data_IF_104438700783
#
_entry.id   IF_104438700783
#
_cell.length_a   1.000
_cell.length_b   1.000
_cell.length_c   1.000
_cell.angle_alpha   90.00
_cell.angle_beta   90.00
_cell.angle_gamma   90.00
#
_symmetry.space_group_name_H-M   'P 1'
#
loop_
_entity.id
_entity.type
_entity.pdbx_description
1 polymer ?
#
# COMPACT_ATOMS: atom_id res chain seq x y z
N UNK A 1 1.19 -23.23 -13.91
CA UNK A 1 2.56 -22.72 -13.59
C UNK A 1 3.23 -21.22 -14.09
N UNK A 2 4.11 -20.25 -13.44
CA UNK A 2 4.38 -19.43 -14.28
C UNK A 2 5.13 -19.33 -15.68
N UNK A 3 5.88 -20.42 -15.54
CA UNK A 3 6.58 -21.19 -16.45
C UNK A 3 5.93 -21.60 -17.69
N UNK A 4 5.18 -22.43 -17.54
CA UNK A 4 4.09 -23.20 -18.42
C UNK A 4 2.68 -21.93 -19.46
N UNK A 5 3.10 -21.06 -18.92
CA UNK A 5 2.24 -19.52 -19.04
C UNK A 5 2.36 -19.45 -20.85
N UNK A 6 1.31 -19.79 -22.03
CA UNK A 6 1.74 -19.26 -23.12
C UNK A 6 1.03 -17.53 -23.53
N UNK A 7 1.42 -16.85 -24.36
CA UNK A 7 1.27 -15.49 -24.80
C UNK A 7 0.01 -15.51 -25.08
N UNK A 8 -0.92 -14.66 -24.69
CA UNK A 8 -2.51 -14.33 -24.95
C UNK A 8 -2.85 -15.07 -23.56
N UNK A 9 -2.38 -15.58 -22.90
CA UNK A 9 -3.31 -15.99 -21.21
C UNK A 9 -3.57 -14.66 -20.79
N UNK A 10 -4.73 -14.77 -20.15
CA UNK A 10 -5.45 -14.09 -19.30
C UNK A 10 -4.63 -14.25 -17.82
N UNK A 11 -4.23 -12.77 -16.99
CA UNK A 11 -3.68 -12.75 -15.72
C UNK A 11 -4.49 -11.56 -15.00
N UNK A 12 -5.00 -11.84 -13.38
CA UNK A 12 -4.98 -10.83 -12.90
C UNK A 12 -3.74 -9.71 -12.24
N UNK A 13 -4.28 -8.96 -12.08
CA UNK A 13 -3.38 -8.05 -11.52
C UNK A 13 -3.45 -7.22 -10.14
N UNK A 14 -3.44 -7.72 -9.15
CA UNK A 14 -3.64 -6.95 -7.62
C UNK A 14 -2.61 -5.90 -7.28
N UNK A 15 -2.92 -4.16 -7.57
CA UNK A 15 -2.17 -3.17 -7.44
C UNK A 15 -2.30 -2.66 -5.93
N UNK A 16 -1.35 -2.97 -5.12
CA UNK A 16 -2.12 -2.46 -3.93
C UNK A 16 -1.10 -1.40 -3.22
N UNK A 17 -0.31 -0.71 -4.62
CA UNK A 17 -0.08 0.83 -4.01
C UNK A 17 -0.63 1.70 -4.66
N UNK A 18 -1.81 1.23 -5.43
CA UNK A 18 -2.95 2.07 -5.41
C UNK A 18 -3.73 3.10 -4.47
N UNK A 19 -4.22 3.65 -4.47
CA UNK A 19 -5.24 4.30 -3.30
C UNK A 19 -6.49 4.58 -3.73
N UNK A 20 -7.62 3.89 -4.02
CA UNK A 20 -7.91 2.42 -3.28
C UNK A 20 -7.27 1.63 -4.11
N UNK A 21 -6.83 0.56 -3.69
CA UNK A 21 -6.31 -0.89 -4.21
C UNK A 21 -7.34 -1.10 -5.43
N UNK A 22 -6.20 -1.43 -6.38
CA UNK A 22 -7.33 -1.61 -7.98
C UNK A 22 -7.16 -3.27 -8.08
N UNK A 23 -8.11 -3.81 -9.20
CA UNK A 23 -7.41 -5.19 -9.86
C UNK A 23 -7.75 -4.77 -11.33
N UNK A 24 -6.55 -5.27 -12.06
CA UNK A 24 -6.43 -4.70 -13.53
C UNK A 24 -6.03 -6.87 -14.31
N UNK A 25 -7.06 -6.71 -15.27
CA UNK A 25 -6.66 -7.97 -16.14
C UNK A 25 -5.90 -7.16 -17.15
N UNK A 26 -4.95 -8.29 -17.28
CA UNK A 26 -4.03 -8.08 -18.01
C UNK A 26 -4.07 -9.71 -19.04
N UNK A 27 -3.06 -9.68 -20.40
CA UNK A 27 -2.79 -10.15 -20.80
C UNK A 27 -0.99 -10.96 -20.81
N UNK A 28 -0.64 -11.91 -21.06
CA UNK A 28 0.96 -12.72 -20.93
C UNK A 28 1.68 -12.38 -22.30
N UNK A 29 1.99 -11.48 -22.62
CA UNK A 29 3.10 -11.34 -23.72
C UNK A 29 4.17 -12.12 -23.95
N UNK A 30 4.87 -12.38 -23.06
CA UNK A 30 6.32 -13.26 -23.11
C UNK A 30 6.50 -14.04 -21.49
N UNK A 31 7.22 -14.66 -21.65
CA UNK A 31 7.43 -15.52 -20.72
C UNK A 31 9.09 -15.64 -20.72
N UNK A 32 10.03 -15.40 -19.94
CA UNK A 32 11.70 -15.98 -20.20
C UNK A 32 11.45 -17.48 -19.74
N UNK A 33 12.68 -18.07 -20.22
CA UNK A 33 13.62 -18.70 -19.91
C UNK A 33 13.64 -18.96 -18.33
N UNK A 34 13.56 -20.03 -17.71
CA UNK A 34 13.89 -20.10 -15.87
C UNK A 34 15.26 -19.48 -15.92
N UNK A 35 15.52 -18.93 -14.81
CA UNK A 35 17.07 -18.40 -13.97
C UNK A 35 16.81 -18.67 -12.87
N UNK A 36 18.18 -18.90 -12.30
CA UNK A 36 18.08 -19.15 -10.87
C UNK A 36 18.37 -16.82 -10.46
N UNK A 37 17.66 -16.70 -9.33
CA UNK A 37 17.72 -15.58 -8.79
C UNK A 37 18.76 -15.39 -8.03
N UNK A 38 19.70 -14.18 -8.46
CA UNK A 38 20.89 -13.80 -7.91
C UNK A 38 20.59 -13.19 -6.46
N UNK A 39 20.90 -13.16 -5.53
CA UNK A 39 20.36 -12.29 -4.44
C UNK A 39 21.06 -11.16 -4.28
N UNK A 40 20.99 -10.01 -4.54
CA UNK A 40 20.98 -8.61 -4.60
C UNK A 40 22.43 -8.59 -3.58
N UNK A 41 23.70 -8.47 -3.87
CA UNK A 41 24.98 -8.35 -3.30
C UNK A 41 24.75 -6.84 -2.48
N UNK A 42 24.39 -7.17 -1.14
CA UNK A 42 24.27 -6.26 -0.02
C UNK A 42 25.69 -6.58 1.15
N UNK A 43 26.44 -7.35 0.58
CA UNK A 43 27.98 -7.45 1.38
C UNK A 43 27.54 -7.95 2.88
N UNK A 44 26.45 -8.85 3.35
CA UNK A 44 26.63 -9.63 4.01
C UNK A 44 25.73 -10.85 4.19
N UNK A 45 26.60 -12.30 3.09
CA UNK A 45 26.68 -13.62 2.80
C UNK A 45 27.24 -14.32 4.35
N UNK A 46 26.65 -14.90 5.16
CA UNK A 46 26.74 -15.76 6.04
C UNK A 46 26.52 -17.25 5.19
N UNK A 47 28.29 -17.92 5.43
CA UNK A 47 28.60 -18.41 4.48
C UNK A 47 27.69 -19.72 4.61
N UNK A 48 26.40 -19.79 5.16
CA UNK A 48 26.11 -21.41 5.61
C UNK A 48 24.12 -21.58 5.26
N UNK A 49 24.16 -20.65 3.99
CA UNK A 49 22.76 -21.52 3.66
C UNK A 49 22.66 -21.85 1.95
N UNK A 50 22.87 -23.14 1.69
CA UNK A 50 22.34 -23.62 0.64
C UNK A 50 21.06 -23.70 0.67
N UNK A 51 20.31 -22.66 0.44
CA UNK A 51 18.65 -22.45 0.71
C UNK A 51 19.08 -23.39 -0.98
N UNK A 52 17.65 -23.59 -1.38
CA UNK A 52 17.13 -24.39 -3.19
C UNK A 52 17.07 -22.84 -3.80
N UNK A 53 17.96 -22.50 -4.21
CA UNK A 53 17.73 -20.79 -4.99
C UNK A 53 16.39 -21.31 -5.81
N UNK A 54 15.29 -20.25 -5.55
CA UNK A 54 14.62 -20.09 -6.22
C UNK A 54 14.65 -20.00 -7.56
N UNK A 55 13.98 -20.78 -8.72
CA UNK A 55 13.97 -20.48 -9.77
C UNK A 55 12.42 -19.26 -10.58
N UNK A 56 13.22 -18.25 -11.05
CA UNK A 56 11.91 -17.33 -11.44
C UNK A 56 11.75 -17.24 -13.08
N UNK A 57 10.87 -16.67 -13.21
CA UNK A 57 10.83 -16.45 -15.57
C UNK A 57 10.56 -14.78 -14.81
N UNK A 58 10.94 -14.11 -15.98
CA UNK A 58 10.37 -12.83 -16.43
C UNK A 58 9.14 -12.81 -16.87
N UNK A 59 8.06 -12.41 -16.37
CA UNK A 59 6.67 -12.56 -16.69
C UNK A 59 6.25 -11.07 -17.30
N UNK A 60 6.27 -11.08 -18.51
CA UNK A 60 6.01 -9.56 -19.39
C UNK A 60 4.29 -9.56 -19.52
N UNK A 61 3.84 -8.74 -18.73
CA UNK A 61 1.83 -9.02 -18.91
C UNK A 61 1.73 -7.51 -19.74
N UNK A 62 0.60 -7.37 -20.40
CA UNK A 62 -0.16 -6.25 -21.25
C UNK A 62 -1.53 -6.09 -20.43
N UNK A 63 -1.47 -4.51 -19.69
CA UNK A 63 -2.82 -4.37 -18.71
C UNK A 63 -2.96 -2.79 -19.12
N UNK A 64 -4.08 -2.14 -18.76
CA UNK A 64 -4.20 -0.93 -19.02
C UNK A 64 -3.13 -0.74 -20.22
N UNK A 65 -3.46 -0.76 -21.58
CA UNK A 65 -2.51 -0.38 -22.45
C UNK A 65 -1.27 0.21 -21.89
N UNK A 66 -0.62 -0.82 -20.95
CA UNK A 66 1.00 -0.58 -21.18
C UNK A 66 1.35 -2.13 -20.52
N UNK A 67 2.73 -2.23 -21.02
CA UNK A 67 3.52 -3.50 -20.37
C UNK A 67 4.70 -3.30 -19.91
N UNK A 68 4.32 -4.57 -18.60
CA UNK A 68 5.33 -4.57 -17.30
C UNK A 68 6.03 -5.86 -17.51
N UNK A 69 7.12 -6.13 -16.99
CA UNK A 69 7.86 -7.01 -16.43
C UNK A 69 7.99 -7.11 -15.42
N UNK A 70 7.31 -8.59 -14.90
CA UNK A 70 7.67 -8.86 -13.38
C UNK A 70 8.57 -10.37 -13.02
N UNK A 71 9.28 -10.31 -11.99
CA UNK A 71 10.66 -11.34 -11.76
C UNK A 71 9.07 -12.47 -10.57
N UNK A 72 9.19 -13.64 -11.26
CA UNK A 72 8.16 -14.07 -10.80
C UNK A 72 8.46 -15.80 -10.36
N UNK A 73 8.23 -16.53 -9.56
CA UNK A 73 8.58 -17.93 -8.84
C UNK A 73 8.20 -18.92 -10.12
N UNK A 74 9.02 -19.49 -10.63
CA UNK A 74 8.33 -20.68 -11.56
C UNK A 74 7.85 -21.69 -11.41
N UNK A 75 7.79 -22.09 -10.61
CA UNK A 75 6.36 -23.27 -10.55
C UNK A 75 5.21 -23.27 -9.45
N UNK A 76 5.49 -21.58 -9.34
CA UNK A 76 3.87 -20.98 -8.80
C UNK A 76 2.92 -20.32 -9.70
N UNK A 77 1.33 -20.45 -9.16
CA UNK A 77 0.49 -19.85 -9.98
C UNK A 77 0.10 -18.52 -9.24
N UNK A 78 0.28 -18.34 -8.01
CA UNK A 78 0.58 -16.74 -7.87
C UNK A 78 1.83 -15.85 -7.36
N UNK A 79 1.89 -15.32 -7.41
CA UNK A 79 3.10 -14.23 -7.11
C UNK A 79 3.27 -12.71 -6.09
N UNK A 80 3.49 -13.17 -4.68
CA UNK A 80 2.96 -11.64 -3.82
C UNK A 80 4.20 -10.88 -3.90
N UNK A 81 4.10 -9.80 -4.40
CA UNK A 81 4.64 -8.60 -4.48
C UNK A 81 4.05 -7.67 -3.49
N UNK A 82 5.22 -7.06 -2.80
CA UNK A 82 4.72 -5.38 -2.08
C UNK A 82 3.93 -4.58 -2.40
N UNK A 83 4.19 -4.24 -3.85
CA UNK A 83 3.01 -3.35 -4.43
C UNK A 83 2.04 -4.21 -5.23
N UNK A 84 2.31 -5.38 -5.63
CA UNK A 84 1.39 -6.21 -6.71
C UNK A 84 1.31 -7.28 -6.60
N UNK A 85 0.30 -8.17 -6.64
CA UNK A 85 -0.10 -9.85 -6.45
C UNK A 85 -0.81 -10.09 -8.07
N UNK A 86 0.02 -11.04 -8.47
CA UNK A 86 -0.25 -11.45 -9.53
C UNK A 86 -0.50 -13.23 -9.62
N UNK A 87 -1.58 -12.92 -10.19
CA UNK A 87 -2.05 -14.53 -10.43
C UNK A 87 -3.18 -14.91 -12.27
N UNK A 88 -3.30 -16.21 -12.27
CA UNK A 88 -3.86 -16.40 -13.12
C UNK A 88 -4.93 -17.80 -12.64
N UNK A 89 -5.57 -16.98 -11.40
CA UNK A 89 -6.67 -17.65 -10.68
C UNK A 89 -6.89 -16.75 -9.81
N UNK A 90 -8.10 -16.74 -9.81
CA UNK A 90 -9.41 -15.92 -9.63
C UNK A 90 -9.52 -16.09 -8.02
N UNK A 91 -9.34 -17.06 -7.70
CA UNK A 91 -9.50 -17.56 -6.04
C UNK A 91 -8.37 -16.96 -5.02
N UNK A 92 -7.50 -17.39 -5.84
CA UNK A 92 -6.23 -16.48 -5.13
C UNK A 92 -5.98 -15.00 -4.99
N UNK A 93 -6.80 -14.20 -5.49
CA UNK A 93 -6.93 -12.90 -6.17
C UNK A 93 -8.11 -12.46 -4.92
N UNK A 94 -9.24 -13.67 -4.83
CA UNK A 94 -10.35 -13.01 -4.52
C UNK A 94 -9.82 -13.75 -2.57
N UNK A 95 -8.70 -14.44 -2.51
CA UNK A 95 -8.06 -14.21 -0.49
C UNK A 95 -7.42 -13.61 -0.54
N UNK A 96 -6.32 -12.98 -1.51
CA UNK A 96 -5.69 -11.63 -0.84
C UNK A 96 -6.89 -11.07 -0.50
N UNK A 97 -7.65 -10.45 -1.84
CA UNK A 97 -8.55 -8.87 -1.21
C UNK A 97 -9.59 -9.33 -0.11
N UNK A 98 -9.76 -10.45 0.23
CA UNK A 98 -10.45 -10.77 1.13
C UNK A 98 -9.13 -10.37 3.01
N UNK A 99 -7.91 -10.97 2.40
CA UNK A 99 -7.41 -10.71 3.47
C UNK A 99 -6.97 -9.19 3.86
N UNK A 100 -6.94 -8.42 2.67
CA UNK A 100 -7.00 -7.15 2.93
C UNK A 100 -8.17 -6.63 3.21
N UNK A 101 -8.50 -6.75 2.85
CA UNK A 101 -10.44 -6.48 3.76
C UNK A 101 -10.16 -6.65 5.10
N UNK A 102 -10.10 -7.82 5.80
CA UNK A 102 -9.94 -8.33 7.45
C UNK A 102 -8.72 -7.12 7.88
N UNK A 103 -8.00 -7.47 7.44
CA UNK A 103 -6.58 -6.15 7.97
C UNK A 103 -6.92 -4.77 8.48
N UNK A 104 -8.01 -4.27 7.15
CA UNK A 104 -8.61 -2.74 7.21
C UNK A 104 -9.36 -2.77 7.79
N UNK A 105 -10.42 -3.32 8.14
CA UNK A 105 -11.67 -3.45 8.73
C UNK A 105 -10.64 -3.47 10.55
N UNK A 106 -10.34 -4.59 10.85
CA UNK A 106 -9.55 -4.82 12.39
C UNK A 106 -8.44 -3.75 12.38
N UNK A 107 -8.51 -3.00 11.81
CA UNK A 107 -7.34 -1.47 11.71
C UNK A 107 -8.55 -0.48 11.75
N UNK A 108 -9.67 -0.39 11.58
CA UNK A 108 -10.98 0.86 11.68
C UNK A 108 -11.03 0.53 12.94
N UNK A 109 -11.66 -0.85 13.33
CA UNK A 109 -12.00 -1.41 14.83
C UNK A 109 -11.14 -1.10 15.72
N UNK A 110 -9.82 -1.11 15.52
CA UNK A 110 -8.89 -0.52 16.57
C UNK A 110 -8.58 0.80 17.07
N UNK A 111 -9.34 1.73 15.43
CA UNK A 111 -8.82 2.91 15.77
C UNK A 111 -9.37 3.81 17.17
N UNK A 112 -10.79 3.75 17.08
CA UNK A 112 -11.08 4.25 18.97
C UNK A 112 -10.13 4.15 20.07
N UNK A 113 -9.66 2.60 20.12
CA UNK A 113 -8.63 2.16 21.22
C UNK A 113 -7.12 3.04 21.15
N UNK A 114 -7.07 3.05 19.88
CA UNK A 114 -5.64 4.11 19.81
C UNK A 114 -5.64 5.57 20.03
N UNK A 115 -6.88 5.85 19.41
CA UNK A 115 -7.35 7.45 19.90
C UNK A 115 -7.73 7.42 21.48
N UNK A 116 -8.33 6.69 22.36
CA UNK A 116 -8.62 7.36 23.74
C UNK A 116 -7.33 6.98 24.48
N UNK A 117 -6.00 6.26 23.83
CA UNK A 117 -4.54 5.56 24.36
C UNK A 117 -3.59 7.17 23.98
N UNK A 118 -3.72 7.61 22.70
CA UNK A 118 -3.00 8.82 22.72
C UNK A 118 -3.80 9.98 23.40
N UNK A 119 -5.06 10.15 23.79
CA UNK A 119 -5.43 11.49 24.69
C UNK A 119 -4.89 10.44 26.27
N UNK A 120 -4.84 9.75 26.59
CA UNK A 120 -4.09 9.33 27.78
C UNK A 120 -2.81 9.18 27.85
N UNK A 121 -2.24 9.14 26.94
CA UNK A 121 -0.77 9.36 27.12
C UNK A 121 -0.36 10.70 27.19
N UNK A 122 -1.21 11.61 26.22
CA UNK A 122 -0.89 13.30 26.58
C UNK A 122 -0.88 13.86 27.57
N UNK A 123 -1.99 12.53 28.38
CA UNK A 123 -2.53 13.44 29.87
C UNK A 123 -1.54 13.32 31.09
N UNK A 124 -1.04 11.85 30.51
CA UNK A 124 0.34 11.27 31.58
C UNK A 124 1.37 11.99 31.19
N UNK A 125 1.62 12.52 29.94
CA UNK A 125 2.69 13.08 29.60
C UNK A 125 2.25 14.98 30.49
N UNK A 126 1.61 15.26 30.14
CA UNK A 126 1.18 16.80 30.55
C UNK A 126 1.31 16.51 32.41
N UNK A 127 0.81 15.52 33.14
CA UNK A 127 1.25 15.40 34.71
C UNK A 127 2.76 15.22 35.02
N UNK A 128 3.82 14.35 33.54
CA UNK A 128 5.12 14.50 34.13
C UNK A 128 5.82 15.55 33.50
N UNK A 129 5.20 16.24 32.74
CA UNK A 129 6.18 17.64 32.33
C UNK A 129 5.35 18.73 32.15
N UNK A 130 5.73 19.58 33.20
CA UNK A 130 4.65 20.69 32.51
C UNK A 130 5.07 21.73 31.43
N UNK A 131 6.23 21.66 30.93
CA UNK A 131 6.37 22.63 29.61
C UNK A 131 5.28 21.75 28.20
N UNK A 132 5.20 20.46 28.43
CA UNK A 132 4.54 20.08 27.47
C UNK A 132 2.78 20.39 27.79
N UNK A 133 2.63 20.48 28.99
CA UNK A 133 1.18 20.80 28.75
C UNK A 133 1.32 22.14 28.00
N UNK A 134 2.25 23.19 28.59
CA UNK A 134 1.86 24.97 27.77
C UNK A 134 2.21 24.62 26.38
N UNK A 135 3.08 23.57 25.81
CA UNK A 135 2.96 23.23 24.68
C UNK A 135 1.60 22.77 23.64
N UNK A 136 0.77 21.57 24.57
CA UNK A 136 -0.12 21.57 23.55
C UNK A 136 -1.18 22.80 24.05
N UNK A 137 -1.42 23.63 24.85
CA UNK A 137 -2.03 24.52 24.92
C UNK A 137 -2.03 25.41 23.71
N UNK A 138 -0.33 26.02 24.10
CA UNK A 138 -0.16 26.41 22.63
C UNK A 138 -0.40 25.90 21.08
N UNK A 139 -0.68 24.98 21.12
CA UNK A 139 -0.80 23.69 20.20
C UNK A 139 -2.47 23.64 19.61
N UNK A 140 -3.45 23.41 20.35
CA UNK A 140 -4.54 23.84 20.51
C UNK A 140 -5.33 25.50 20.09
N UNK A 141 -4.51 26.12 21.12
CA UNK A 141 -4.78 27.40 20.38
C UNK A 141 -4.69 28.30 18.60
N UNK A 142 -3.28 27.27 18.54
CA UNK A 142 -2.93 27.64 16.94
C UNK A 142 -3.74 27.29 16.00
N UNK A 143 -4.33 25.64 16.52
CA UNK A 143 -5.19 24.84 15.42
C UNK A 143 -6.74 25.71 14.89
N UNK A 144 -7.04 26.40 16.43
CA UNK A 144 -8.24 26.62 16.43
C UNK A 144 -8.20 27.91 15.72
N UNK A 145 -7.14 28.61 16.02
CA UNK A 145 -6.79 30.20 15.06
C UNK A 145 -6.90 29.99 13.50
N UNK A 146 -6.60 28.60 13.33
CA UNK A 146 -6.00 28.05 11.75
C UNK A 146 -7.61 27.89 11.61
N UNK A 147 -8.71 26.94 12.58
CA UNK A 147 -9.91 26.86 11.69
C UNK A 147 -10.90 28.45 11.59
N UNK A 148 -10.34 29.14 12.52
CA UNK A 148 -11.22 30.42 12.20
C UNK A 148 -10.71 31.72 11.15
N UNK A 149 -9.32 31.56 10.77
CA UNK A 149 -8.67 31.81 9.50
C UNK A 149 -9.14 30.89 8.41
N UNK A 150 -9.41 29.88 8.31
CA UNK A 150 -10.04 29.26 7.21
C UNK A 150 -11.53 29.46 6.66
N UNK A 151 -12.70 29.84 8.23
CA UNK A 151 -14.11 29.89 7.95
C UNK A 151 -13.94 31.69 7.67
N UNK A 152 -13.08 32.32 8.01
CA UNK A 152 -13.08 34.14 7.66
C UNK A 152 -12.51 33.81 6.11
N UNK A 153 -12.19 33.16 5.25
CA UNK A 153 -11.41 33.23 4.01
C UNK A 153 -12.40 32.67 3.63
N UNK A 154 -13.49 31.67 3.32
CA UNK A 154 -14.72 31.72 3.20
C UNK A 154 -15.58 32.16 3.01
N UNK A 155 -15.71 32.50 4.12
CA UNK A 155 -16.89 33.89 4.08
C UNK A 155 -16.61 35.32 3.29
N UNK A 156 -15.07 35.20 3.10
CA UNK A 156 -15.27 36.59 2.29
C UNK A 156 -15.09 36.20 0.74
N UNK A 157 -14.52 34.82 0.41
CA UNK A 157 -14.91 34.22 -1.10
C UNK A 157 -16.52 34.39 -0.91
N UNK A 158 -17.69 33.39 -0.14
CA UNK A 158 -18.84 33.96 -0.50
C UNK A 158 -19.05 35.42 -0.68
N UNK A 159 -18.99 36.24 -0.06
CA UNK A 159 -19.36 37.76 0.34
C UNK A 159 -18.81 38.51 -1.22
N UNK A 160 -17.56 38.20 -2.12
CA UNK A 160 -17.04 38.57 -3.32
C UNK A 160 -18.04 38.02 -3.95
N UNK A 161 -18.68 36.72 -4.05
CA UNK A 161 -18.72 36.19 -5.21
C UNK A 161 -20.31 36.68 -5.59
N UNK A 162 -20.88 36.91 -4.07
CA UNK A 162 -22.39 37.81 -4.35
C UNK A 162 -22.49 39.25 -4.55
N UNK A 163 -21.09 40.17 -4.95
CA UNK A 163 -20.96 41.51 -5.27
C UNK A 163 -20.31 41.43 -6.89
N UNK A 164 -20.60 40.27 -7.24
CA UNK A 164 -20.05 40.38 -8.58
C UNK A 164 -21.07 39.65 -9.61
N UNK A 165 -22.38 39.84 -9.00
CA UNK A 165 -23.48 39.74 -9.83
C UNK A 165 -24.25 40.94 -9.70
#
# INVERSE_FOLDING_TARGET
MFKDLKPGLSMLLLDKSATPIKCHSGKVVKVSMPRVEMPKADGSMPFSSFQMQDRVVDLTIEYDGKTSTFVVPENSNVAYGDAVTISCSEDAIISEVKSRMKESADIVDSYEFHKANIEECKSILAGLNPQYADTQEQDKRMTAMEEDIADIKDMIRSLMKKKGE
#
